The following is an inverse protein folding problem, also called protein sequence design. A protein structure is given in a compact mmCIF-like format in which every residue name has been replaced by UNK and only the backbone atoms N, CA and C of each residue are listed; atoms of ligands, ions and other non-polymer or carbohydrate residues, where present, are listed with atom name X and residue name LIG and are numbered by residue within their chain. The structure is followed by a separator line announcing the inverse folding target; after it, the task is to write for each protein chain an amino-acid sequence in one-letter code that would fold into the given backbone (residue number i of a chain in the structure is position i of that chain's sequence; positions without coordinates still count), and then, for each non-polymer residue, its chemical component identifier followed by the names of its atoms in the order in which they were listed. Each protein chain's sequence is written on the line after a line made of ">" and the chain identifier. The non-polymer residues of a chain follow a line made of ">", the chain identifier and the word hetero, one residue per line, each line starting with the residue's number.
data_IF_412040389966
#
_entry.id   IF_412040389966
#
_cell.length_a   1.000
_cell.length_b   1.000
_cell.length_c   1.000
_cell.angle_alpha   90.00
_cell.angle_beta   90.00
_cell.angle_gamma   90.00
#
_symmetry.space_group_name_H-M   'P 1'
#
loop_
_entity.id
_entity.type
_entity.pdbx_description
1 polymer ?
#
# COMPACT_ATOMS: atom_id res chain seq x y z
N UNK A 1 2.13 -15.06 -8.18
CA UNK A 1 1.11 -13.56 -9.07
C UNK A 1 1.68 -12.76 -8.64
N UNK A 2 2.59 -11.75 -9.19
CA UNK A 2 2.66 -10.17 -8.78
C UNK A 2 1.68 -9.32 -9.04
N UNK A 3 1.10 -8.30 -7.70
CA UNK A 3 0.21 -7.30 -8.17
C UNK A 3 0.76 -6.13 -8.33
N UNK A 4 0.66 -5.04 -8.79
CA UNK A 4 0.38 -3.52 -8.44
C UNK A 4 -0.59 -2.90 -8.49
N UNK A 5 -0.84 -2.32 -7.60
CA UNK A 5 -1.57 -1.56 -7.13
C UNK A 5 -1.43 0.08 -7.54
N UNK A 6 -2.04 0.37 -8.53
CA UNK A 6 -1.76 1.87 -9.47
C UNK A 6 -2.18 3.40 -8.38
N UNK A 7 -1.81 3.68 -7.50
CA UNK A 7 -2.00 4.57 -6.65
C UNK A 7 -2.49 4.14 -5.16
N UNK A 8 -1.43 5.03 -4.21
CA UNK A 8 -1.79 5.02 -3.10
C UNK A 8 -2.58 6.11 -2.17
N UNK A 9 -4.22 6.23 -3.07
CA UNK A 9 -5.22 6.81 -1.93
C UNK A 9 -5.37 6.30 -0.79
N UNK A 10 -6.67 6.46 -0.10
CA UNK A 10 -7.86 5.58 0.46
C UNK A 10 -7.95 4.36 0.18
N UNK A 11 -8.71 4.00 -0.96
CA UNK A 11 -8.55 2.88 -1.91
C UNK A 11 -7.68 2.11 -1.79
N UNK A 12 -6.79 2.30 -2.58
CA UNK A 12 -5.27 1.78 -3.02
C UNK A 12 -4.44 1.21 -1.74
N UNK A 13 -4.85 2.19 -0.62
CA UNK A 13 -3.89 1.52 0.36
C UNK A 13 -4.57 0.09 1.07
N UNK A 14 -5.88 0.62 1.10
CA UNK A 14 -7.04 -0.27 2.04
C UNK A 14 -6.23 -2.12 1.14
N UNK A 15 -6.68 -1.97 -0.56
CA UNK A 15 -6.69 -3.02 -1.54
C UNK A 15 -5.09 -3.83 -1.16
N UNK A 16 -4.08 -2.88 -1.04
CA UNK A 16 -2.90 -3.46 -0.76
C UNK A 16 -2.70 -3.76 0.26
N UNK A 17 -3.18 -3.57 1.61
CA UNK A 17 -3.63 -4.52 2.50
C UNK A 17 -3.54 -5.07 2.60
N UNK A 18 -5.34 -5.57 2.08
CA UNK A 18 -6.14 -6.57 2.03
C UNK A 18 -5.23 -7.83 1.08
N UNK A 19 -4.85 -7.22 0.20
CA UNK A 19 -3.92 -8.41 -1.00
C UNK A 19 -2.63 -8.83 0.19
N UNK A 20 -1.76 -8.08 0.62
CA UNK A 20 -0.96 -8.34 1.78
C UNK A 20 -0.92 -9.71 2.48
N UNK A 21 -2.29 -8.97 3.50
CA UNK A 21 -2.45 -9.87 4.23
C UNK A 21 -3.10 -11.31 4.23
N UNK A 22 -3.26 -11.86 2.50
CA UNK A 22 -3.92 -12.43 1.73
C UNK A 22 -2.60 -13.56 1.28
N UNK A 23 -1.30 -13.53 1.43
CA UNK A 23 0.19 -13.44 0.99
C UNK A 23 0.04 -13.19 -0.05
N UNK A 24 -0.22 -11.95 -0.86
CA UNK A 24 0.31 -11.82 -2.29
C UNK A 24 0.90 -11.00 -2.47
N UNK A 25 2.25 -11.34 -3.38
CA UNK A 25 3.20 -10.40 -3.76
C UNK A 25 2.54 -8.94 -4.37
N UNK A 26 2.59 -7.59 -3.40
CA UNK A 26 2.00 -6.71 -3.85
C UNK A 26 2.60 -5.21 -3.84
N UNK A 27 2.94 -4.71 -4.76
CA UNK A 27 3.47 -3.59 -5.11
C UNK A 27 2.65 -2.42 -4.98
N UNK A 28 2.73 -0.90 -3.95
CA UNK A 28 1.80 0.13 -4.00
C UNK A 28 2.43 1.28 -4.59
N UNK A 29 2.06 1.76 -5.60
CA UNK A 29 2.57 2.93 -6.44
C UNK A 29 2.02 4.18 -5.71
N UNK A 30 2.85 4.77 -4.75
CA UNK A 30 2.89 6.01 -4.15
C UNK A 30 3.54 7.57 -4.99
N UNK A 31 3.48 8.50 -5.17
CA UNK A 31 3.79 9.85 -5.57
C UNK A 31 4.34 10.48 -4.35
N UNK A 32 5.37 11.52 -4.70
CA UNK A 32 5.54 12.41 -3.94
C UNK A 32 6.26 11.93 -1.89
N UNK A 33 5.79 12.99 -1.45
CA UNK A 33 6.17 12.99 0.20
C UNK A 33 5.45 11.78 0.77
N UNK A 34 3.92 11.44 0.01
CA UNK A 34 3.26 10.15 0.78
C UNK A 34 4.28 9.24 0.30
N UNK A 35 4.89 8.84 -1.32
CA UNK A 35 5.73 7.51 -1.50
C UNK A 35 7.03 7.53 -0.20
N UNK A 36 7.71 8.64 0.34
CA UNK A 36 8.59 8.36 1.21
C UNK A 36 8.05 8.29 2.63
N UNK A 37 7.00 9.00 3.02
CA UNK A 37 6.31 8.16 4.34
C UNK A 37 6.03 7.06 4.23
N UNK A 38 5.61 6.50 3.32
CA UNK A 38 5.03 4.95 3.51
C UNK A 38 6.86 4.17 3.24
N UNK A 39 7.66 4.19 2.35
CA UNK A 39 9.03 3.80 2.35
C UNK A 39 10.03 3.85 3.59
N UNK A 40 9.53 4.88 4.17
CA UNK A 40 10.22 5.22 5.63
C UNK A 40 9.42 4.51 6.84
N UNK A 41 8.28 4.51 7.18
CA UNK A 41 7.62 4.26 8.10
C UNK A 41 6.75 2.92 7.97
N UNK A 42 6.58 2.20 6.32
CA UNK A 42 5.92 1.40 5.96
C UNK A 42 4.29 2.18 5.63
N UNK A 43 3.50 1.13 5.28
CA UNK A 43 1.87 1.47 5.15
C UNK A 43 1.33 1.35 6.02
N UNK A 44 0.99 2.59 7.36
CA UNK A 44 0.00 2.46 8.32
C UNK A 44 -1.44 2.93 8.60
N UNK A 45 -1.61 2.05 8.68
CA UNK A 45 -3.72 1.93 8.68
C UNK A 45 -4.18 1.47 9.68
N UNK A 46 -5.09 2.82 10.37
CA UNK A 46 -5.56 2.25 11.69
C UNK A 46 -6.46 1.48 12.18
N UNK A 47 -6.56 0.69 12.24
CA UNK A 47 -8.10 -0.18 12.33
C UNK A 47 -8.59 0.59 13.86
N UNK A 48 -9.90 0.12 14.02
CA UNK A 48 -11.04 0.53 14.77
C UNK A 48 -10.41 0.45 16.55
#
# INVERSE_FOLDING_TARGET
>A
MKILVYGAGVLGCNLARNLFHAGKDVTLLARGNWAEEIRKNGLRIKDQ
#
